data_IF_072484144548
#
_entry.id   IF_072484144548
#
_cell.length_a   1.000
_cell.length_b   1.000
_cell.length_c   1.000
_cell.angle_alpha   90.00
_cell.angle_beta   90.00
_cell.angle_gamma   90.00
#
_symmetry.space_group_name_H-M   'P 1'
#
loop_
_entity.id
_entity.type
_entity.pdbx_description
1 polymer ?
#
# COMPACT_ATOMS: atom_id res chain seq x y z
N UNK A 1 17.55 4.11 -25.11
CA UNK A 1 16.03 3.34 -24.38
C UNK A 1 16.39 4.28 -22.90
N UNK A 2 15.73 5.13 -22.46
CA UNK A 2 15.29 5.57 -21.53
C UNK A 2 14.76 5.28 -20.23
N UNK A 3 15.82 4.68 -19.22
CA UNK A 3 15.50 3.99 -18.46
C UNK A 3 14.52 4.51 -17.28
N UNK A 4 14.57 5.90 -16.94
CA UNK A 4 13.66 6.38 -16.02
C UNK A 4 11.91 6.13 -16.62
N UNK A 5 12.28 5.98 -17.83
CA UNK A 5 10.34 4.83 -18.21
C UNK A 5 9.87 3.81 -16.90
N UNK A 6 10.70 3.27 -16.99
CA UNK A 6 10.93 2.09 -15.98
C UNK A 6 10.53 1.99 -14.14
N UNK A 7 11.21 2.98 -14.03
CA UNK A 7 11.59 3.41 -12.47
C UNK A 7 10.22 3.51 -11.68
N UNK A 8 9.19 4.35 -12.36
CA UNK A 8 8.13 4.24 -11.46
C UNK A 8 7.28 2.98 -11.30
N UNK A 9 7.55 2.07 -12.53
CA UNK A 9 6.74 0.66 -12.34
C UNK A 9 7.48 -0.44 -11.56
N UNK A 10 9.08 -0.29 -11.93
CA UNK A 10 9.89 -0.64 -10.21
C UNK A 10 9.57 -0.27 -8.99
N UNK A 11 9.21 0.98 -8.60
CA UNK A 11 8.91 1.26 -7.30
C UNK A 11 7.42 0.64 -7.02
N UNK A 12 6.46 0.77 -7.84
CA UNK A 12 5.72 0.17 -7.50
C UNK A 12 5.08 -1.23 -7.04
N UNK A 13 5.91 -2.11 -8.13
CA UNK A 13 6.36 -3.50 -7.75
C UNK A 13 7.02 -3.20 -6.65
N UNK A 14 7.98 -2.99 -5.73
CA UNK A 14 8.74 -3.28 -4.84
C UNK A 14 8.33 -2.66 -3.88
N UNK A 15 7.40 -1.71 -3.29
CA UNK A 15 6.27 -1.39 -2.58
C UNK A 15 5.16 -2.56 -2.59
N UNK A 16 4.45 -2.92 -3.79
CA UNK A 16 3.29 -3.13 -4.34
C UNK A 16 3.06 -4.88 -3.69
N UNK A 17 4.41 -5.72 -4.11
CA UNK A 17 4.45 -6.80 -3.40
C UNK A 17 4.75 -6.89 -2.21
N UNK A 18 5.52 -6.18 -0.99
CA UNK A 18 5.58 -6.24 0.35
C UNK A 18 4.26 -6.61 1.03
N UNK A 19 3.07 -5.34 0.26
CA UNK A 19 1.54 -5.45 0.71
C UNK A 19 1.36 -6.69 0.62
N UNK A 20 1.12 -7.04 -0.81
CA UNK A 20 0.05 -8.03 -0.86
C UNK A 20 0.67 -9.41 -0.76
N UNK A 21 1.78 -9.53 -0.47
CA UNK A 21 2.22 -10.62 0.50
C UNK A 21 2.04 -11.12 1.91
N UNK A 22 1.82 -9.70 2.72
CA UNK A 22 1.20 -9.41 3.66
C UNK A 22 0.01 -9.97 3.75
N UNK A 23 -0.75 -9.17 2.96
CA UNK A 23 -2.31 -9.52 3.38
C UNK A 23 -2.81 -11.17 2.67
N UNK A 24 -2.26 -11.81 1.89
CA UNK A 24 -2.28 -13.23 1.19
C UNK A 24 -1.84 -14.03 2.80
N UNK A 25 -0.79 -13.54 3.43
CA UNK A 25 -0.26 -14.09 4.72
C UNK A 25 -1.27 -14.38 5.85
N UNK A 26 -1.93 -12.89 5.99
CA UNK A 26 -3.11 -12.75 7.17
C UNK A 26 -4.41 -13.62 6.75
N UNK A 27 -4.37 -14.38 5.59
CA UNK A 27 -5.62 -15.28 4.92
C UNK A 27 -5.78 -16.17 5.29
N UNK A 28 -4.11 -16.77 5.80
CA UNK A 28 -4.01 -18.12 6.91
C UNK A 28 -3.93 -17.90 8.03
N UNK A 29 -3.93 -16.93 8.67
CA UNK A 29 -3.43 -16.73 10.32
C UNK A 29 -5.03 -15.43 10.73
N UNK A 30 -6.15 -15.82 10.28
CA UNK A 30 -7.20 -15.07 10.56
C UNK A 30 -7.34 -15.03 12.34
N UNK A 31 -6.64 -16.25 13.09
CA UNK A 31 -6.94 -16.38 14.60
C UNK A 31 -6.37 -15.35 15.44
N UNK A 32 -4.85 -15.35 14.68
CA UNK A 32 -3.76 -14.51 15.31
C UNK A 32 -3.65 -13.48 15.11
N UNK A 33 -4.29 -13.04 13.76
CA UNK A 33 -4.13 -11.45 13.36
C UNK A 33 -5.41 -10.65 13.78
N UNK A 34 -6.56 -11.67 14.11
CA UNK A 34 -7.69 -11.07 15.38
C UNK A 34 -7.25 -10.83 16.66
N UNK A 35 -6.65 -11.71 17.12
CA UNK A 35 -6.16 -11.74 18.69
C UNK A 35 -4.59 -10.42 18.84
N UNK A 36 -3.91 -10.04 18.02
CA UNK A 36 -3.17 -9.21 18.00
C UNK A 36 -3.69 -7.78 17.79
N UNK A 37 -4.57 -7.56 16.65
CA UNK A 37 -5.28 -6.49 16.56
C UNK A 37 -6.42 -5.87 18.02
N UNK A 38 -6.75 -6.92 18.53
CA UNK A 38 -7.75 -6.92 19.91
C UNK A 38 -6.55 -6.44 21.42
N UNK A 39 -5.56 -7.37 21.28
CA UNK A 39 -4.49 -6.97 21.62
C UNK A 39 -3.53 -5.40 22.08
N UNK A 40 -3.71 -4.40 20.86
CA UNK A 40 -3.62 -3.09 20.98
C UNK A 40 -5.03 -2.32 21.10
N UNK A 41 -5.85 -3.09 21.86
CA UNK A 41 -6.79 -1.83 21.73
C UNK A 41 -7.71 -1.61 20.71
N UNK A 42 -7.92 -2.56 19.43
CA UNK A 42 -8.58 -1.62 18.58
C UNK A 42 -9.45 -2.04 18.61
N UNK A 43 -10.83 -1.33 18.26
CA UNK A 43 -12.24 -2.67 18.45
C UNK A 43 -12.57 -2.98 17.41
N UNK A 44 -13.83 -3.86 17.06
CA UNK A 44 -13.89 -4.39 16.42
C UNK A 44 -12.81 -5.01 15.43
N UNK A 45 -11.98 -6.25 16.25
CA UNK A 45 -10.96 -6.70 15.14
C UNK A 45 -10.76 -7.51 14.04
N UNK A 46 -12.72 -8.51 13.83
CA UNK A 46 -12.43 -9.06 12.55
C UNK A 46 -12.79 -7.60 11.39
N UNK A 47 -13.57 -6.72 11.78
CA UNK A 47 -13.84 -6.03 11.15
C UNK A 47 -12.07 -5.16 10.48
N UNK A 48 -11.49 -4.90 11.39
CA UNK A 48 -10.02 -4.22 11.35
C UNK A 48 -9.15 -5.29 10.67
N UNK A 49 -9.52 -7.03 10.91
CA UNK A 49 -8.29 -7.64 9.55
C UNK A 49 -9.15 -7.58 8.40
N UNK A 50 -10.90 -7.79 8.20
CA UNK A 50 -11.05 -7.35 6.42
C UNK A 50 -10.36 -5.96 6.23
N UNK A 51 -10.27 -4.85 6.44
CA UNK A 51 -9.57 -4.37 5.99
C UNK A 51 -8.22 -4.18 5.77
N UNK A 52 -7.69 -4.42 7.31
CA UNK A 52 -6.26 -4.70 6.72
C UNK A 52 -6.11 -5.81 5.27
N UNK A 53 -6.92 -6.75 5.29
CA UNK A 53 -6.61 -7.77 4.11
C UNK A 53 -6.92 -7.45 3.19
N UNK A 54 -7.86 -6.13 2.78
CA UNK A 54 -8.33 -5.68 1.20
C UNK A 54 -7.49 -5.23 1.24
N UNK A 55 -6.56 -4.18 2.30
CA UNK A 55 -6.28 -2.87 1.61
C UNK A 55 -4.33 -3.19 1.43
N UNK A 56 -4.06 -4.21 2.16
CA UNK A 56 -2.53 -4.99 2.16
C UNK A 56 -3.06 -6.04 0.40
N UNK A 57 -3.78 -6.52 0.54
CA UNK A 57 -3.51 -7.66 -0.62
C UNK A 57 -4.11 -6.68 -1.88
N UNK A 58 -5.49 -6.05 -1.67
CA UNK A 58 -6.37 -5.41 -2.90
C UNK A 58 -5.26 -3.94 -3.27
N UNK A 59 -5.07 -3.32 -2.51
CA UNK A 59 -4.24 -2.19 -2.69
C UNK A 59 -3.04 -2.85 -3.07
N UNK A 60 -2.23 -3.16 -2.35
CA UNK A 60 -0.65 -4.09 -3.37
C UNK A 60 -0.90 -4.55 -4.82
N UNK A 61 -2.11 -4.94 -4.97
CA UNK A 61 -2.19 -5.44 -6.43
C UNK A 61 -2.01 -4.42 -7.40
N UNK A 62 -3.37 -3.08 -7.03
CA UNK A 62 -3.97 -2.67 -7.40
C UNK A 62 -2.78 -1.05 -8.27
N UNK A 63 -2.13 -1.31 -6.62
CA UNK A 63 -0.64 -0.42 -6.78
C UNK A 63 0.56 -0.89 -8.30
N UNK A 64 0.78 -2.52 -8.11
CA UNK A 64 1.61 -3.09 -9.10
C UNK A 64 0.46 -2.58 -10.53
N UNK A 65 -0.72 -3.24 -10.77
CA UNK A 65 -1.17 -3.00 -11.90
C UNK A 65 -1.28 -1.64 -11.96
N UNK A 66 -0.84 -0.11 -11.58
CA UNK A 66 -1.50 1.30 -11.59
C UNK A 66 -2.72 1.46 -11.73
N UNK A 67 -3.73 0.85 -11.08
CA UNK A 67 -4.79 1.11 -10.94
C UNK A 67 -5.70 2.01 -10.31
N UNK A 68 -5.55 3.26 -10.67
CA UNK A 68 -6.32 4.17 -9.59
C UNK A 68 -5.53 4.68 -8.77
N UNK A 69 -4.34 4.66 -9.23
CA UNK A 69 -2.75 4.39 -8.36
C UNK A 69 -2.74 5.68 -7.22
N UNK A 70 -3.05 6.88 -7.28
CA UNK A 70 -3.10 8.08 -6.17
C UNK A 70 -4.10 7.52 -5.30
N UNK A 71 -5.39 7.30 -5.51
CA UNK A 71 -5.91 6.73 -4.56
C UNK A 71 -5.88 5.84 -4.10
N UNK A 72 -5.07 4.96 -4.29
CA UNK A 72 -4.49 3.40 -3.82
C UNK A 72 -3.57 4.06 -3.01
N UNK A 73 -2.46 4.41 -3.28
CA UNK A 73 -1.49 4.76 -2.93
C UNK A 73 -1.76 5.77 -1.33
N UNK A 74 -2.75 6.68 -1.39
CA UNK A 74 -3.13 7.07 -0.02
C UNK A 74 -3.34 6.52 0.74
N UNK A 75 -4.71 5.63 0.34
CA UNK A 75 -5.20 4.35 1.16
C UNK A 75 -4.14 4.07 1.47
N UNK A 76 -2.82 2.97 1.15
CA UNK A 76 -2.04 2.87 1.28
C UNK A 76 -1.02 3.65 2.52
N UNK A 77 -1.01 4.72 2.07
CA UNK A 77 -0.01 5.48 3.16
C UNK A 77 -0.61 5.66 4.32
N UNK A 78 -2.15 5.60 4.59
CA UNK A 78 -3.13 5.79 5.75
C UNK A 78 -2.76 4.56 6.59
N UNK A 79 -2.95 3.53 6.04
CA UNK A 79 -2.55 2.45 6.66
C UNK A 79 -1.39 1.93 7.39
N UNK A 80 -0.68 2.90 6.53
CA UNK A 80 1.08 2.47 7.03
C UNK A 80 1.33 3.33 8.56
N UNK A 81 0.81 4.36 8.36
CA UNK A 81 0.91 5.54 9.65
C UNK A 81 -0.13 4.79 10.70
N UNK A 82 -1.29 4.55 10.52
CA UNK A 82 -2.09 3.71 11.50
C UNK A 82 -1.47 2.29 12.21
N UNK A 83 -0.99 1.31 11.39
CA UNK A 83 -0.21 0.17 11.36
C UNK A 83 1.02 0.75 12.70
N UNK A 84 1.80 1.63 11.67
CA UNK A 84 3.01 2.11 12.48
C UNK A 84 2.89 2.79 13.88
N UNK A 85 1.81 3.79 14.37
CA UNK A 85 0.78 4.32 15.38
C UNK A 85 0.44 2.74 16.21
N UNK A 86 -0.69 2.12 16.00
CA UNK A 86 -1.00 1.19 17.01
C UNK A 86 -0.52 -0.07 17.37
N UNK A 87 0.66 -0.43 16.13
CA UNK A 87 1.17 -1.59 16.79
C UNK A 87 2.58 -1.60 17.17
N UNK A 88 3.38 -0.49 16.59
CA UNK A 88 4.97 -0.15 16.45
C UNK A 88 5.28 1.25 17.31
N UNK A 89 4.00 1.67 18.51
CA UNK A 89 3.81 3.25 19.09
C UNK A 89 5.50 3.13 20.25
N UNK A 90 5.88 1.71 21.03
CA UNK A 90 6.67 2.10 21.92
C UNK A 90 8.34 2.41 21.13
N UNK A 91 8.72 3.33 21.17
CA UNK A 91 9.90 3.88 20.25
C UNK A 91 11.12 3.41 21.40
N UNK A 92 10.96 3.09 22.49
CA UNK A 92 11.89 2.81 23.88
C UNK A 92 12.48 0.86 23.10
N UNK A 93 11.14 0.22 22.64
CA UNK A 93 12.08 -0.81 21.91
C UNK A 93 12.44 -0.82 20.33
N UNK A 94 13.94 -1.25 20.29
CA UNK A 94 14.59 -1.44 19.07
C UNK A 94 14.31 -1.96 18.00
N UNK A 95 13.13 -2.89 18.23
CA UNK A 95 12.42 -3.59 17.02
C UNK A 95 11.10 -2.87 16.95
N UNK A 96 10.47 -2.59 17.77
CA UNK A 96 9.05 -1.15 17.36
C UNK A 96 9.50 -0.46 16.51
N UNK A 97 10.80 0.33 17.31
CA UNK A 97 11.33 1.62 16.34
C UNK A 97 11.71 1.28 14.66
N UNK A 98 12.53 0.54 14.83
CA UNK A 98 12.60 -0.58 13.44
C UNK A 98 11.48 -0.52 12.36
N UNK A 99 10.12 -0.99 12.79
CA UNK A 99 9.06 -1.39 11.94
C UNK A 99 8.53 0.13 11.92
N UNK A 100 8.17 0.59 13.01
CA UNK A 100 7.60 2.31 12.97
C UNK A 100 8.38 3.09 11.93
N UNK A 101 10.11 3.23 12.03
CA UNK A 101 10.01 3.94 10.95
C UNK A 101 10.59 3.31 9.69
N UNK A 102 10.14 1.76 9.79
CA UNK A 102 10.14 1.32 7.99
C UNK A 102 8.34 1.80 8.00
N UNK A 103 7.49 1.79 8.32
CA UNK A 103 6.04 2.39 8.02
C UNK A 103 6.40 3.84 7.52
N UNK A 104 6.90 4.51 8.23
CA UNK A 104 7.03 5.84 8.04
C UNK A 104 7.95 6.41 6.68
N UNK A 105 8.83 5.35 6.31
CA UNK A 105 9.47 5.70 5.02
C UNK A 105 8.71 4.89 3.59
N UNK A 106 7.80 4.06 4.01
CA UNK A 106 6.60 3.13 3.39
C UNK A 106 6.14 4.55 2.86
N UNK A 107 5.37 4.69 3.79
CA UNK A 107 4.67 5.94 3.34
C UNK A 107 4.91 7.53 2.62
N UNK A 108 6.18 7.77 3.00
CA UNK A 108 7.14 8.88 1.79
C UNK A 108 7.09 8.14 0.44
N UNK A 109 7.34 7.02 0.51
CA UNK A 109 7.63 6.59 -0.56
C UNK A 109 6.60 6.33 -1.74
N UNK A 110 5.25 5.85 -1.20
CA UNK A 110 3.94 5.75 -1.43
C UNK A 110 3.52 7.75 -1.46
N UNK A 111 3.55 8.43 -0.78
CA UNK A 111 3.49 10.03 -0.80
C UNK A 111 4.21 10.58 -2.45
N UNK A 112 5.37 9.91 -2.91
CA UNK A 112 5.67 10.60 -4.46
C UNK A 112 4.70 9.77 -5.25
N UNK A 113 4.27 8.37 -5.02
CA UNK A 113 3.16 8.14 -6.00
C UNK A 113 2.19 8.64 -6.36
N UNK A 114 1.29 8.94 -4.84
CA UNK A 114 0.45 10.50 -4.73
C UNK A 114 0.61 11.52 -5.88
N UNK A 115 1.63 12.25 -5.33
CA UNK A 115 1.97 13.26 -6.35
C UNK A 115 2.65 12.95 -8.05
N UNK A 116 3.36 12.34 -8.24
CA UNK A 116 3.43 11.90 -9.79
C UNK A 116 2.83 11.12 -10.60
N UNK A 117 1.90 10.03 -9.65
CA UNK A 117 0.76 8.99 -10.28
C UNK A 117 1.53 7.75 -10.64
N UNK A 118 1.25 6.76 -11.81
CA UNK A 118 1.30 5.81 -11.75
C UNK A 118 2.94 5.20 -12.84
N UNK A 119 3.18 6.33 -13.58
CA UNK A 119 3.62 6.60 -14.96
C UNK A 119 3.23 5.93 -16.22
N UNK A 120 4.46 5.40 -17.22
CA UNK A 120 3.53 5.16 -18.24
C UNK A 120 3.26 3.54 -18.75
N UNK A 121 3.71 2.65 -17.88
CA UNK A 121 3.91 1.07 -18.02
C UNK A 121 2.72 1.23 -16.48
N UNK A 122 1.17 1.51 -17.13
CA UNK A 122 -0.20 1.67 -15.90
C UNK A 122 -1.20 1.15 -16.91
N UNK A 123 -2.24 0.47 -16.03
CA UNK A 123 -4.01 0.79 -16.34
C UNK A 123 -4.59 2.36 -16.45
N UNK A 124 -3.74 3.38 -15.36
CA UNK A 124 -4.12 5.00 -15.54
C UNK A 124 -3.94 5.65 -16.78
N UNK A 125 -2.15 5.26 -17.21
CA UNK A 125 -1.81 5.79 -18.10
C UNK A 125 -2.55 5.17 -19.69
N UNK A 126 -2.63 4.08 -19.89
CA UNK A 126 -3.94 3.40 -20.84
C UNK A 126 -5.02 4.06 -21.00
N UNK A 127 -5.89 3.98 -19.89
CA UNK A 127 -7.11 4.52 -19.70
C UNK A 127 -7.12 6.32 -20.52
N UNK A 128 -6.06 6.95 -20.01
CA UNK A 128 -5.95 8.70 -20.28
C UNK A 128 -5.48 8.58 -22.35
N UNK A 129 -4.92 7.75 -22.65
CA UNK A 129 -4.72 7.83 -24.02
C UNK A 129 -5.68 7.27 -24.43
N UNK A 130 -7.11 6.28 -24.34
CA UNK A 130 -7.78 6.23 -25.07
C UNK A 130 -9.35 7.38 -24.34
N UNK A 131 -9.03 8.14 -23.34
CA UNK A 131 -9.84 9.23 -23.31
C UNK A 131 -9.67 10.31 -24.45
N UNK A 132 -8.52 10.61 -24.54
CA UNK A 132 -8.06 11.75 -25.21
C UNK A 132 -8.18 11.10 -26.98
N UNK A 133 -7.84 10.08 -27.53
CA UNK A 133 -8.43 9.47 -28.62
C UNK A 133 -9.91 10.11 -28.61
N UNK A 134 -10.48 9.67 -27.63
CA UNK A 134 -12.35 9.26 -28.04
C UNK A 134 -12.64 10.84 -28.15
N UNK A 135 -12.21 11.72 -27.72
CA UNK A 135 -12.20 13.08 -27.54
C UNK A 135 -11.78 13.98 -28.74
N UNK A 136 -10.69 13.29 -29.79
CA UNK A 136 -10.26 13.87 -30.63
C UNK A 136 -11.28 13.32 -32.40
N UNK A 137 -12.39 12.18 -31.77
CA UNK A 137 -13.02 11.85 -33.58
C UNK A 137 -14.39 12.84 -32.87
#
# INVERSE_FOLDING_TARGET
MDATRYLPFAGRLLIGLPFAMSGLGKLGAYALTTQMIGAVGLPFPALAYAVAVAVELGGGLLLIAGFRTRIVALALVLFSVATAVSFHSNLADQNQMIHFLKNIMIAGGLLQIVAFGAGVFSFDARNRATSNLAQAT
#
